data_IF_511933765861
#
_entry.id   IF_511933765861
#
_cell.length_a   1.000
_cell.length_b   1.000
_cell.length_c   1.000
_cell.angle_alpha   90.00
_cell.angle_beta   90.00
_cell.angle_gamma   90.00
#
_symmetry.space_group_name_H-M   'P 1'
#
loop_
_entity.id
_entity.type
_entity.pdbx_description
1 polymer ?
#
# COMPACT_ATOMS: atom_id res chain seq x y z
N UNK A 1 -26.29 -17.92 4.93
CA UNK A 1 -24.63 -17.37 4.36
C UNK A 1 -23.78 -16.67 5.64
N UNK A 2 -24.79 -15.57 6.23
CA UNK A 2 -24.53 -14.72 7.20
C UNK A 2 -23.52 -15.79 8.13
N UNK A 3 -24.23 -16.68 9.47
CA UNK A 3 -23.86 -17.66 9.79
C UNK A 3 -22.71 -18.56 9.30
N UNK A 4 -22.33 -19.05 8.06
CA UNK A 4 -21.50 -19.73 7.43
C UNK A 4 -20.32 -18.71 7.35
N UNK A 5 -20.41 -17.74 6.60
CA UNK A 5 -19.27 -16.79 6.73
C UNK A 5 -18.95 -16.02 8.57
N UNK A 6 -19.64 -16.10 9.26
CA UNK A 6 -19.40 -15.53 10.60
C UNK A 6 -19.24 -17.15 11.74
N UNK A 7 -19.40 -18.00 10.88
CA UNK A 7 -19.41 -19.13 12.36
C UNK A 7 -18.40 -19.83 12.01
N UNK A 8 -17.63 -19.59 11.16
CA UNK A 8 -16.42 -20.03 9.96
C UNK A 8 -14.87 -19.63 10.93
N UNK A 9 -14.19 -20.55 11.09
CA UNK A 9 -12.89 -20.42 12.10
C UNK A 9 -12.39 -19.31 11.74
N UNK A 10 -11.89 -18.27 12.05
CA UNK A 10 -10.86 -17.22 10.54
C UNK A 10 -9.57 -17.87 10.26
N UNK A 11 -8.95 -19.31 11.05
CA UNK A 11 -7.73 -19.57 10.88
C UNK A 11 -8.12 -20.29 9.37
N UNK A 12 -9.45 -20.87 9.23
CA UNK A 12 -9.27 -21.19 7.86
C UNK A 12 -9.27 -20.36 6.54
N UNK A 13 -10.31 -19.08 6.83
CA UNK A 13 -10.14 -17.91 5.77
C UNK A 13 -8.97 -17.38 5.75
N UNK A 14 -8.39 -17.58 7.02
CA UNK A 14 -6.42 -17.11 6.71
C UNK A 14 -5.47 -18.16 5.97
N UNK A 15 -5.62 -19.28 5.99
CA UNK A 15 -4.81 -20.05 5.42
C UNK A 15 -5.50 -19.96 3.65
N UNK A 16 -6.97 -19.57 3.66
CA UNK A 16 -7.21 -19.63 2.10
C UNK A 16 -6.55 -18.30 1.61
N UNK A 17 -6.50 -17.44 2.23
CA UNK A 17 -5.84 -16.10 1.73
C UNK A 17 -4.48 -16.24 1.40
N UNK A 18 -3.81 -16.99 2.43
CA UNK A 18 -2.76 -16.76 1.76
C UNK A 18 -1.80 -18.05 0.93
N UNK A 19 -2.98 -18.84 0.70
CA UNK A 19 -2.89 -20.16 -0.35
C UNK A 19 -3.13 -19.24 -1.89
N UNK A 20 -4.39 -18.27 -2.17
CA UNK A 20 -4.65 -17.50 -3.11
C UNK A 20 -3.41 -16.94 -3.11
N UNK A 21 -2.96 -15.70 -2.45
CA UNK A 21 -1.89 -14.99 -2.58
C UNK A 21 -0.21 -15.90 -2.78
N UNK A 22 -0.08 -17.21 -2.35
CA UNK A 22 0.99 -18.02 -2.77
C UNK A 22 0.75 -18.44 -4.46
N UNK A 23 -0.56 -18.67 -4.57
CA UNK A 23 -1.04 -18.91 -6.03
C UNK A 23 -0.23 -17.99 -7.01
N UNK A 24 -0.52 -16.46 -6.62
CA UNK A 24 -0.14 -15.37 -7.55
C UNK A 24 1.26 -15.28 -7.79
N UNK A 25 1.76 -15.45 -6.63
CA UNK A 25 3.50 -15.56 -6.25
C UNK A 25 3.66 -16.43 -7.17
N UNK A 26 3.32 -17.49 -7.30
CA UNK A 26 4.11 -19.38 -8.19
C UNK A 26 3.83 -18.74 -9.79
N UNK A 27 2.37 -17.93 -10.03
CA UNK A 27 2.57 -17.79 -11.54
C UNK A 27 3.34 -16.47 -11.85
N UNK A 28 3.89 -15.18 -11.34
CA UNK A 28 4.66 -14.78 -11.14
C UNK A 28 6.45 -15.43 -11.22
N UNK A 29 6.43 -16.34 -10.16
CA UNK A 29 7.97 -17.23 -10.49
C UNK A 29 8.16 -18.06 -11.77
N UNK A 30 7.00 -18.64 -12.17
CA UNK A 30 7.23 -19.46 -13.47
C UNK A 30 7.45 -18.60 -14.44
N UNK A 31 6.91 -17.36 -14.42
CA UNK A 31 7.27 -16.15 -15.21
C UNK A 31 8.83 -15.96 -15.56
N UNK A 32 9.28 -16.20 -13.96
CA UNK A 32 11.04 -15.37 -13.65
C UNK A 32 11.56 -16.33 -14.20
N UNK A 33 11.14 -17.60 -14.21
CA UNK A 33 11.96 -19.01 -15.10
C UNK A 33 12.02 -19.35 -16.11
N UNK A 34 11.12 -18.97 -16.67
CA UNK A 34 10.60 -19.07 -18.37
C UNK A 34 11.58 -19.34 -19.16
N UNK A 35 13.03 -18.57 -18.71
CA UNK A 35 14.20 -18.81 -19.26
C UNK A 35 15.09 -17.44 -18.55
N UNK A 36 16.60 -18.23 -18.89
CA UNK A 36 17.63 -17.75 -18.65
C UNK A 36 18.19 -16.27 -17.97
N UNK A 37 17.52 -15.43 -19.06
CA UNK A 37 17.79 -13.92 -19.31
C UNK A 37 16.46 -13.26 -19.11
N UNK A 38 15.26 -13.95 -18.06
CA UNK A 38 14.32 -13.45 -17.56
C UNK A 38 14.76 -12.14 -16.28
N UNK A 39 14.54 -10.94 -16.73
CA UNK A 39 14.32 -10.30 -15.45
C UNK A 39 13.54 -9.42 -15.53
N UNK A 40 12.73 -8.86 -14.37
CA UNK A 40 11.85 -7.70 -14.03
C UNK A 40 12.64 -6.50 -14.47
N UNK A 41 11.79 -5.69 -14.97
CA UNK A 41 11.83 -4.11 -15.89
C UNK A 41 12.63 -3.44 -14.45
N UNK A 42 11.92 -3.38 -13.70
CA UNK A 42 12.77 -2.40 -12.79
C UNK A 42 13.98 -2.89 -11.54
N UNK A 43 14.10 -4.34 -11.45
CA UNK A 43 15.42 -4.94 -11.54
C UNK A 43 16.52 -4.97 -12.20
N UNK A 44 16.28 -4.91 -13.50
CA UNK A 44 17.48 -4.22 -14.56
C UNK A 44 17.89 -3.28 -14.44
N UNK A 45 17.25 -2.25 -13.21
CA UNK A 45 18.26 -0.80 -13.11
C UNK A 45 18.66 -0.75 -11.87
N UNK A 46 17.81 -1.64 -10.47
CA UNK A 46 17.74 -1.48 -9.34
C UNK A 46 18.78 -2.83 -8.78
N UNK A 47 18.92 -3.77 -8.97
CA UNK A 47 19.41 -4.70 -9.04
C UNK A 47 20.67 -5.23 -9.40
N UNK A 48 20.72 -4.98 -10.74
CA UNK A 48 22.03 -5.77 -11.40
C UNK A 48 23.67 -5.51 -10.98
N UNK A 49 23.23 -4.09 -10.47
CA UNK A 49 24.47 -3.59 -9.58
C UNK A 49 25.22 -4.54 -8.47
N UNK A 50 24.06 -5.06 -7.87
CA UNK A 50 24.32 -5.51 -6.27
C UNK A 50 24.67 -6.74 -6.64
N UNK A 51 25.32 -7.76 -7.42
CA UNK A 51 26.29 -8.87 -8.12
C UNK A 51 27.38 -8.46 -6.92
N UNK A 52 27.70 -6.91 -7.19
CA UNK A 52 29.06 -6.48 -7.12
C UNK A 52 29.34 -6.56 -5.58
N UNK A 53 28.15 -7.51 -4.54
CA UNK A 53 27.97 -8.02 -3.42
C UNK A 53 29.34 -9.10 -3.23
N UNK A 54 29.19 -10.11 -4.64
CA UNK A 54 29.78 -11.30 -4.96
C UNK A 54 31.06 -11.02 -5.47
N UNK A 55 31.40 -10.23 -6.44
CA UNK A 55 32.53 -9.86 -6.99
C UNK A 55 32.61 -8.07 -6.92
N UNK A 56 33.36 -7.99 -6.40
CA UNK A 56 33.20 -6.18 -6.43
C UNK A 56 34.27 -5.57 -7.56
N UNK A 57 34.88 -6.49 -8.73
CA UNK A 57 35.05 -5.86 -9.51
C UNK A 57 34.71 -5.92 -10.90
N UNK A 58 33.09 -5.94 -10.46
CA UNK A 58 32.13 -6.23 -11.92
C UNK A 58 31.75 -4.37 -11.39
N UNK A 59 31.42 -4.37 -13.39
CA UNK A 59 31.44 -2.60 -13.64
C UNK A 59 31.72 -1.79 -12.96
N UNK A 60 33.48 -1.89 -13.27
CA UNK A 60 34.27 -0.70 -13.00
C UNK A 60 33.84 0.39 -13.87
N UNK A 61 33.96 1.64 -12.80
CA UNK A 61 33.78 3.07 -13.66
C UNK A 61 32.38 2.98 -14.56
N UNK A 62 30.93 2.61 -14.34
CA UNK A 62 29.87 2.09 -14.50
C UNK A 62 28.92 3.52 -13.82
N UNK A 63 28.57 4.75 -14.41
CA UNK A 63 28.14 5.48 -13.98
C UNK A 63 26.71 5.38 -13.57
N UNK A 64 25.85 4.40 -14.34
CA UNK A 64 24.55 4.30 -13.88
C UNK A 64 24.10 2.75 -12.78
N UNK A 65 25.57 2.18 -12.45
CA UNK A 65 25.59 1.18 -10.83
C UNK A 65 26.15 2.08 -10.11
N UNK A 66 26.98 3.28 -9.97
CA UNK A 66 27.54 3.69 -9.37
C UNK A 66 26.11 4.74 -8.68
N UNK A 67 25.07 4.93 -9.67
CA UNK A 67 24.35 6.20 -9.17
C UNK A 67 23.16 5.38 -8.30
N UNK A 68 22.89 4.20 -8.72
CA UNK A 68 21.64 3.01 -8.42
C UNK A 68 22.18 2.91 -7.19
N UNK A 69 23.62 2.33 -6.73
CA UNK A 69 24.10 2.57 -5.43
C UNK A 69 24.37 3.42 -4.28
N UNK A 70 24.73 4.48 -4.44
CA UNK A 70 24.87 5.63 -3.89
C UNK A 70 23.15 6.04 -3.53
N UNK A 71 22.37 6.09 -4.08
CA UNK A 71 20.75 6.06 -3.83
C UNK A 71 20.07 5.14 -3.51
N UNK A 72 20.26 3.83 -3.13
CA UNK A 72 19.75 2.60 -2.87
C UNK A 72 19.40 2.98 -1.17
N UNK A 73 18.60 2.86 -0.85
CA UNK A 73 18.24 2.64 0.30
C UNK A 73 18.73 2.05 1.54
N UNK A 74 19.87 1.95 2.54
CA UNK A 74 20.34 0.84 3.14
C UNK A 74 19.76 -0.24 3.98
N UNK A 75 18.19 -0.13 4.10
CA UNK A 75 17.45 -1.49 3.99
C UNK A 75 17.37 -2.43 3.45
N UNK A 76 17.27 -1.79 2.08
CA UNK A 76 17.16 -2.03 0.85
C UNK A 76 18.14 -3.42 0.77
N UNK A 77 19.48 -2.35 0.46
CA UNK A 77 20.78 -3.11 0.21
C UNK A 77 21.18 -4.29 0.83
N UNK A 78 20.89 -3.77 2.58
CA UNK A 78 20.94 -4.98 3.13
C UNK A 78 20.30 -6.41 3.32
N UNK A 79 19.05 -6.34 2.62
CA UNK A 79 18.58 -7.75 2.17
C UNK A 79 18.83 -8.10 1.06
N UNK A 80 19.68 -7.77 0.27
CA UNK A 80 20.62 -8.55 -0.95
C UNK A 80 21.68 -8.96 -0.42
N UNK A 81 22.51 -7.91 0.07
CA UNK A 81 24.28 -7.70 1.15
C UNK A 81 24.51 -8.99 2.16
N UNK A 82 23.15 -9.46 2.59
CA UNK A 82 23.40 -10.78 3.70
C UNK A 82 23.54 -11.72 2.76
N UNK A 83 22.44 -11.95 1.90
CA UNK A 83 22.72 -13.91 1.39
C UNK A 83 23.56 -13.50 0.20
N UNK A 84 24.53 -12.70 -0.59
CA UNK A 84 25.33 -12.51 -1.75
C UNK A 84 26.63 -12.46 -1.00
N UNK A 85 27.03 -12.35 0.53
CA UNK A 85 27.96 -12.78 1.81
C UNK A 85 28.13 -14.60 1.55
N UNK A 86 26.76 -15.24 1.26
CA UNK A 86 26.89 -16.52 1.42
C UNK A 86 27.17 -17.26 -0.10
N UNK A 87 27.07 -16.28 -1.40
CA UNK A 87 27.32 -16.86 -2.48
C UNK A 87 25.80 -16.83 -3.38
N UNK A 88 24.78 -16.03 -2.74
CA UNK A 88 23.63 -16.63 -3.47
C UNK A 88 23.57 -14.88 -4.23
N UNK A 89 23.06 -15.43 -5.85
CA UNK A 89 23.32 -14.51 -6.50
C UNK A 89 21.99 -13.38 -6.12
N UNK A 90 22.36 -12.27 -6.34
CA UNK A 90 20.74 -10.77 -5.76
C UNK A 90 20.07 -10.91 -7.09
N UNK A 91 19.68 -11.53 -8.54
CA UNK A 91 19.22 -11.50 -9.13
C UNK A 91 17.97 -12.61 -9.29
N UNK A 92 18.80 -13.94 -8.92
CA UNK A 92 18.22 -15.10 -8.08
C UNK A 92 17.44 -14.75 -6.95
N UNK A 93 17.63 -14.50 -5.79
CA UNK A 93 16.91 -13.46 -4.48
C UNK A 93 15.77 -12.77 -5.02
N UNK A 94 15.77 -11.85 -6.12
CA UNK A 94 14.99 -10.92 -6.60
C UNK A 94 13.95 -11.83 -6.97
N UNK A 95 13.80 -12.95 -7.77
CA UNK A 95 12.74 -13.98 -8.04
C UNK A 95 11.91 -14.16 -7.03
N UNK A 96 12.77 -14.87 -6.26
CA UNK A 96 11.46 -15.53 -4.85
C UNK A 96 11.37 -14.56 -4.12
N UNK A 97 12.01 -13.24 -3.98
CA UNK A 97 11.88 -11.98 -2.65
C UNK A 97 10.22 -11.68 -2.89
N UNK A 98 9.14 -11.43 -3.94
CA UNK A 98 8.24 -11.57 -4.64
C UNK A 98 7.05 -12.54 -3.40
N UNK A 99 7.62 -13.40 -3.27
CA UNK A 99 6.81 -14.90 -2.36
C UNK A 99 6.79 -14.12 -1.18
N UNK A 100 7.76 -14.04 -0.58
CA UNK A 100 7.61 -13.85 0.88
C UNK A 100 6.96 -12.23 1.00
N UNK A 101 7.19 -11.03 0.72
CA UNK A 101 6.64 -10.10 0.41
C UNK A 101 5.11 -10.40 0.56
N UNK A 102 4.68 -10.81 -0.87
CA UNK A 102 2.85 -10.85 -1.32
C UNK A 102 2.69 -12.03 -0.16
N UNK A 103 3.42 -12.70 0.47
CA UNK A 103 2.87 -13.71 2.16
C UNK A 103 2.60 -12.45 3.09
N UNK A 104 3.67 -11.76 3.50
CA UNK A 104 3.50 -10.80 4.98
C UNK A 104 2.55 -9.80 4.43
N UNK A 105 2.38 -9.46 3.22
CA UNK A 105 1.78 -8.51 2.68
C UNK A 105 -0.50 -9.21 3.22
N UNK A 106 -0.01 -9.88 2.79
CA UNK A 106 -1.25 -11.01 3.00
C UNK A 106 -2.09 -10.81 4.37
N UNK A 107 -0.43 -11.31 5.13
CA UNK A 107 -0.45 -11.86 6.32
C UNK A 107 -1.91 -10.69 7.20
N UNK A 108 -0.95 -9.46 6.94
CA UNK A 108 -1.65 -8.15 7.49
C UNK A 108 -2.40 -7.47 6.50
N UNK A 109 -2.69 -8.03 5.72
CA UNK A 109 -4.01 -7.11 4.97
C UNK A 109 -5.65 -7.71 5.63
N UNK A 110 -5.31 -9.14 5.78
CA UNK A 110 -5.98 -10.15 6.15
C UNK A 110 -6.28 -9.60 8.05
N UNK A 111 -5.77 -9.31 8.36
CA UNK A 111 -5.43 -9.03 10.08
C UNK A 111 -5.92 -7.52 10.45
N UNK A 112 -5.64 -6.70 9.49
CA UNK A 112 -6.04 -5.28 9.48
C UNK A 112 -7.79 -5.41 9.41
N UNK A 113 -8.37 -6.33 7.87
CA UNK A 113 -9.76 -6.13 7.57
C UNK A 113 -10.32 -6.63 8.67
N UNK A 114 -9.91 -7.52 9.43
CA UNK A 114 -10.45 -8.65 10.85
C UNK A 114 -10.34 -7.35 11.69
N UNK A 115 -9.41 -6.05 11.85
CA UNK A 115 -9.69 -5.09 13.05
C UNK A 115 -10.75 -3.61 12.17
N UNK A 116 -11.15 -3.93 10.86
CA UNK A 116 -11.81 -3.03 10.61
C UNK A 116 -13.29 -3.33 10.45
N UNK A 117 -13.56 -4.50 10.02
CA UNK A 117 -14.61 -4.76 10.11
C UNK A 117 -14.33 -7.05 10.30
N UNK A 118 -15.18 -7.03 11.76
CA UNK A 118 -14.59 -8.37 12.07
C UNK A 118 -14.96 -9.41 11.46
N UNK A 119 -15.74 -9.90 9.90
CA UNK A 119 -15.97 -10.82 9.33
C UNK A 119 -14.49 -11.03 8.63
N UNK A 120 -14.43 -12.83 8.98
CA UNK A 120 -13.03 -13.75 8.33
C UNK A 120 -13.50 -13.63 6.11
N UNK A 121 -14.51 -13.45 6.12
CA UNK A 121 -15.15 -13.59 4.68
C UNK A 121 -14.69 -12.11 3.87
N UNK A 122 -14.63 -10.74 4.79
CA UNK A 122 -13.99 -9.79 4.36
C UNK A 122 -12.63 -9.63 4.41
N UNK A 123 -12.29 -10.08 5.45
CA UNK A 123 -10.53 -10.44 5.30
C UNK A 123 -9.82 -11.30 4.00
N UNK A 124 -11.01 -12.14 3.41
CA UNK A 124 -10.52 -13.09 2.56
C UNK A 124 -10.81 -12.15 1.39
N UNK A 125 -11.74 -11.36 0.90
CA UNK A 125 -12.07 -10.50 0.29
C UNK A 125 -11.43 -9.40 -0.75
N UNK A 126 -10.52 -8.88 1.19
CA UNK A 126 -9.54 -7.67 1.33
C UNK A 126 -8.20 -7.89 0.45
N UNK A 127 -7.77 -9.60 1.09
CA UNK A 127 -6.74 -10.08 0.51
C UNK A 127 -6.50 -10.31 -1.15
N UNK A 128 -7.68 -10.95 -1.45
CA UNK A 128 -8.12 -11.17 -3.00
C UNK A 128 -7.97 -10.18 -3.66
N UNK A 129 -8.57 -8.99 -3.53
CA UNK A 129 -8.98 -7.68 -4.30
C UNK A 129 -7.22 -6.70 -3.92
N UNK A 130 -6.74 -6.93 -2.81
CA UNK A 130 -5.20 -6.42 -2.46
C UNK A 130 -4.62 -6.73 -4.06
N UNK A 131 -4.39 -8.33 -3.55
CA UNK A 131 -3.10 -9.22 -3.97
C UNK A 131 -3.61 -9.38 -5.57
N UNK A 132 -4.67 -8.99 -6.07
CA UNK A 132 -4.96 -8.71 -7.81
C UNK A 132 -4.36 -7.31 -8.11
N UNK A 133 -4.64 -6.31 -7.44
CA UNK A 133 -4.43 -5.34 -7.73
C UNK A 133 -2.97 -5.51 -7.82
N UNK A 134 -1.78 -5.93 -6.66
CA UNK A 134 -0.32 -6.03 -6.93
C UNK A 134 -0.09 -6.75 -7.38
N UNK A 135 -0.23 -7.95 -7.63
CA UNK A 135 0.41 -8.73 -9.11
C UNK A 135 -0.13 -8.09 -10.60
N UNK A 136 -1.23 -7.69 -10.67
CA UNK A 136 -1.42 -7.08 -11.52
C UNK A 136 -0.29 -5.70 -12.19
N UNK A 137 0.29 -5.61 -10.95
CA UNK A 137 1.61 -4.42 -11.03
C UNK A 137 2.45 -5.09 -11.13
N UNK A 138 3.19 -3.93 -11.55
CA UNK A 138 5.11 -4.61 -11.27
C UNK A 138 5.95 -4.17 -10.02
N UNK A 139 4.86 -3.88 -9.28
CA UNK A 139 5.32 -3.53 -8.16
C UNK A 139 6.26 -4.29 -6.92
N UNK A 140 4.81 -5.09 -6.81
CA UNK A 140 5.74 -6.09 -5.48
C UNK A 140 6.73 -6.90 -6.22
N UNK A 141 6.27 -7.72 -7.61
CA UNK A 141 7.18 -8.86 -8.64
C UNK A 141 8.65 -7.86 -8.83
N UNK A 142 8.96 -6.76 -8.54
CA UNK A 142 9.75 -6.24 -8.89
C UNK A 142 10.75 -6.16 -7.67
N UNK A 143 10.89 -6.23 -6.36
CA UNK A 143 11.60 -6.56 -5.18
C UNK A 143 12.32 -5.62 -4.86
N UNK A 144 12.25 -4.22 -5.89
CA UNK A 144 12.77 -3.10 -5.72
C UNK A 144 12.31 -2.51 -4.37
N UNK A 145 12.59 -1.11 -3.65
CA UNK A 145 12.23 -0.50 -2.64
C UNK A 145 10.62 -0.60 -2.83
N UNK A 146 10.17 -0.16 -3.61
CA UNK A 146 9.03 -0.04 -3.93
C UNK A 146 7.86 -1.37 -3.57
N UNK A 147 8.88 -2.51 -3.87
CA UNK A 147 8.23 -3.62 -3.27
C UNK A 147 7.92 -3.86 -1.73
N UNK A 148 8.92 -3.65 -1.04
CA UNK A 148 9.06 -3.30 0.64
C UNK A 148 7.99 -2.76 1.23
N UNK A 149 7.41 -1.90 0.46
CA UNK A 149 6.39 -0.92 0.98
C UNK A 149 4.94 -1.15 1.35
N UNK A 150 4.68 -1.82 0.48
CA UNK A 150 3.19 -2.87 0.94
C UNK A 150 3.08 -3.55 2.45
N UNK A 151 4.08 -4.44 2.73
CA UNK A 151 4.10 -5.41 3.97
C UNK A 151 4.80 -4.19 4.95
N UNK A 152 5.30 -3.44 4.48
CA UNK A 152 6.13 -2.99 6.18
C UNK A 152 4.56 -1.77 6.74
N UNK A 153 4.09 -0.77 4.82
CA UNK A 153 2.73 -0.21 5.62
C UNK A 153 1.90 -0.23 6.12
N UNK A 154 1.82 -1.83 5.80
CA UNK A 154 0.53 -2.42 6.67
C UNK A 154 0.67 -3.21 7.82
N UNK A 155 2.11 -3.27 7.98
CA UNK A 155 2.66 -3.90 9.61
C UNK A 155 2.49 -2.55 10.20
N UNK A 156 2.82 -1.31 9.71
CA UNK A 156 2.36 -0.18 10.27
C UNK A 156 0.75 0.07 11.03
N UNK A 157 -0.02 0.13 9.99
CA UNK A 157 -1.46 0.41 10.38
C UNK A 157 -2.09 -0.71 10.95
N UNK A 158 -1.29 -2.33 11.04
CA UNK A 158 -1.94 -2.97 12.31
C UNK A 158 -0.96 -3.03 13.69
N UNK A 159 -0.23 -2.86 13.56
CA UNK A 159 0.49 -1.92 15.31
C UNK A 159 0.11 -0.61 15.65
N UNK A 160 -0.47 0.00 15.00
CA UNK A 160 -0.96 1.92 14.88
C UNK A 160 -2.58 1.34 15.93
N UNK A 161 -3.03 0.47 14.60
CA UNK A 161 -4.76 -0.15 15.12
C UNK A 161 -4.82 -0.75 16.70
N UNK A 162 -3.50 -1.97 16.96
CA UNK A 162 -3.54 -2.41 18.10
C UNK A 162 -2.56 -1.25 19.53
N UNK A 163 -2.70 -0.18 18.69
CA UNK A 163 -1.78 0.82 20.01
C UNK A 163 -0.11 0.13 20.23
N UNK A 164 0.40 -0.38 19.65
CA UNK A 164 1.54 -1.06 19.97
C UNK A 164 2.86 -0.34 19.74
N UNK A 165 2.84 0.11 20.93
CA UNK A 165 4.36 1.68 20.62
C UNK A 165 5.42 0.67 19.75
N UNK A 166 6.33 0.06 19.99
CA UNK A 166 7.34 -0.97 19.38
C UNK A 166 7.21 -1.26 18.12
N UNK A 167 5.99 -1.70 17.67
CA UNK A 167 5.73 -2.12 16.40
C UNK A 167 5.88 -0.97 15.45
N UNK A 168 5.14 0.31 16.25
CA UNK A 168 4.80 1.13 15.22
C UNK A 168 6.24 2.17 15.19
N UNK A 169 7.19 1.95 16.10
CA UNK A 169 8.56 2.91 15.92
C UNK A 169 9.15 2.23 14.92
N UNK A 170 9.10 0.34 15.13
CA UNK A 170 10.06 -0.65 13.65
C UNK A 170 9.47 -0.42 12.58
N UNK A 171 8.03 -0.39 12.51
CA UNK A 171 7.65 -0.41 11.12
C UNK A 171 7.89 1.17 10.55
N UNK A 172 7.85 2.24 11.29
CA UNK A 172 8.60 3.53 10.70
C UNK A 172 9.89 3.71 10.13
N UNK A 173 10.76 2.83 11.27
CA UNK A 173 12.20 2.56 10.96
C UNK A 173 12.29 1.93 9.52
N UNK A 174 11.92 0.56 9.64
CA UNK A 174 11.57 0.20 8.02
C UNK A 174 11.21 0.65 7.36
N UNK A 175 10.07 1.33 6.95
CA UNK A 175 9.82 2.50 6.08
C UNK A 175 10.81 3.52 5.49
N UNK A 176 11.67 4.04 6.56
CA UNK A 176 12.82 4.88 6.16
C UNK A 176 13.97 4.19 5.39
N UNK A 177 13.89 3.33 6.12
CA UNK A 177 14.96 1.85 5.73
C UNK A 177 15.10 1.97 4.01
N UNK A 178 13.85 1.44 3.62
CA UNK A 178 13.13 0.86 2.36
C UNK A 178 12.80 1.83 1.64
N UNK A 179 11.55 2.52 2.13
CA UNK A 179 10.90 3.94 1.48
C UNK A 179 10.97 4.97 2.05
N UNK A 180 11.62 5.90 1.99
CA UNK A 180 11.57 7.05 2.79
C UNK A 180 10.12 7.69 3.02
N UNK A 181 9.56 8.17 1.26
CA UNK A 181 8.75 8.86 1.22
C UNK A 181 7.57 8.25 1.75
N UNK A 182 7.23 7.13 2.71
CA UNK A 182 5.80 6.66 3.13
C UNK A 182 6.37 6.73 4.88
N UNK A 183 7.47 7.44 5.24
CA UNK A 183 7.29 8.25 6.38
C UNK A 183 6.40 9.12 6.97
N UNK A 184 6.21 10.62 5.73
CA UNK A 184 6.13 11.29 6.16
C UNK A 184 4.46 11.07 6.09
N UNK A 185 3.79 9.78 5.43
CA UNK A 185 2.26 9.58 5.35
C UNK A 185 2.11 8.84 6.81
N UNK A 186 3.14 7.95 7.05
CA UNK A 186 2.79 7.66 8.98
C UNK A 186 2.81 8.40 10.01
N UNK A 187 3.38 9.69 9.38
CA UNK A 187 3.60 10.76 10.44
C UNK A 187 2.25 11.73 10.41
N UNK A 188 1.96 11.80 9.41
CA UNK A 188 0.94 12.44 8.91
C UNK A 188 -0.52 11.76 9.75
N UNK A 189 -0.79 10.28 9.80
CA UNK A 189 -1.67 9.79 9.99
C UNK A 189 -1.53 10.06 11.72
N UNK A 190 -0.21 9.72 11.79
CA UNK A 190 -0.24 9.62 14.27
C UNK A 190 -0.68 11.36 14.33
N UNK A 191 -0.16 12.58 13.70
CA UNK A 191 -0.63 13.65 13.49
C UNK A 191 -1.97 13.65 13.71
N UNK A 192 -2.45 13.08 12.73
CA UNK A 192 -4.20 13.08 12.03
C UNK A 192 -4.75 12.39 13.71
N UNK A 193 -4.38 10.85 13.98
CA UNK A 193 -5.00 10.73 15.39
C UNK A 193 -5.48 11.37 16.47
N UNK A 194 -4.22 12.91 16.59
CA UNK A 194 -4.24 13.90 17.67
C UNK A 194 -5.64 14.53 17.91
N UNK A 195 -6.19 14.28 16.48
CA UNK A 195 -7.55 15.38 16.10
C UNK A 195 -8.78 14.33 16.29
N UNK A 196 -9.52 14.88 17.13
CA UNK A 196 -10.81 13.78 17.05
C UNK A 196 -12.10 15.14 16.94
N UNK A 197 -12.93 14.47 15.74
CA UNK A 197 -14.00 15.23 14.80
C UNK A 197 -15.44 15.00 15.87
N UNK A 198 -15.74 15.78 16.61
CA UNK A 198 -16.48 15.39 17.22
C UNK A 198 -17.94 16.58 17.27
N UNK A 199 -19.17 16.66 17.03
CA UNK A 199 -20.12 17.68 16.95
C UNK A 199 -19.42 19.44 16.51
N UNK A 200 -19.03 18.83 15.59
CA UNK A 200 -18.92 19.92 14.31
C UNK A 200 -17.43 20.83 15.13
N UNK A 201 -16.60 20.37 16.10
CA UNK A 201 -15.34 20.56 16.50
C UNK A 201 -14.46 19.94 16.78
N UNK A 202 -13.12 20.53 15.91
CA UNK A 202 -11.61 19.58 16.47
C UNK A 202 -11.32 19.51 18.02
N UNK A 203 -11.57 18.38 18.56
CA UNK A 203 -10.86 18.68 19.68
C UNK A 203 -9.87 17.88 20.18
N UNK A 204 -8.69 17.79 20.79
CA UNK A 204 -7.65 17.01 20.92
C UNK A 204 -7.76 15.84 21.66
N UNK A 205 -7.13 14.78 21.38
CA UNK A 205 -7.38 12.96 21.71
C UNK A 205 -7.10 13.58 23.23
N UNK A 206 -7.87 12.99 24.11
CA UNK A 206 -7.92 13.21 25.80
C UNK A 206 -7.12 11.79 25.87
N UNK A 207 -6.38 10.75 24.73
CA UNK A 207 -5.75 9.72 25.54
C UNK A 207 -4.68 9.89 25.63
N UNK A 208 -3.60 9.70 26.84
CA UNK A 208 -2.15 9.74 26.18
C UNK A 208 -1.17 8.69 25.83
N UNK A 209 -2.11 7.76 25.22
CA UNK A 209 -0.98 6.74 24.45
C UNK A 209 -1.30 7.44 23.15
N UNK A 210 -2.27 8.69 22.17
CA UNK A 210 -1.52 8.52 21.34
C UNK A 210 -1.66 9.95 21.28
N UNK A 211 -1.18 10.36 22.14
CA UNK A 211 0.53 11.07 22.46
C UNK A 211 1.57 10.78 21.97
N UNK A 212 1.78 9.65 23.22
CA UNK A 212 2.90 9.08 22.92
C UNK A 212 3.21 8.08 21.43
N UNK A 213 2.35 7.55 21.37
CA UNK A 213 2.47 6.94 20.29
C UNK A 213 3.33 8.44 18.67
N UNK A 214 2.17 8.94 18.67
CA UNK A 214 2.77 10.59 18.11
C UNK A 214 4.32 11.24 18.33
N UNK A 215 4.58 11.41 19.62
CA UNK A 215 5.71 11.76 19.72
C UNK A 215 6.87 10.43 19.43
N UNK A 216 6.61 9.14 19.93
CA UNK A 216 7.61 8.34 19.50
C UNK A 216 7.95 8.64 18.07
N UNK A 217 6.42 7.94 17.45
CA UNK A 217 6.56 7.42 16.18
C UNK A 217 7.58 8.71 14.88
N UNK A 218 7.09 10.25 15.58
CA UNK A 218 7.88 11.30 15.35
C UNK A 218 9.55 11.30 15.40
N UNK A 219 9.49 10.78 16.50
CA UNK A 219 10.90 11.40 16.98
C UNK A 219 11.77 10.25 15.78
N UNK A 220 11.41 9.14 15.97
CA UNK A 220 12.27 8.05 15.03
C UNK A 220 11.79 8.25 14.02
N UNK A 221 10.66 8.93 13.07
CA UNK A 221 10.59 9.37 11.80
C UNK A 221 11.65 10.57 11.68
N UNK A 222 11.86 10.97 12.37
CA UNK A 222 13.15 12.18 12.31
C UNK A 222 14.13 11.83 12.31
N UNK A 223 14.69 10.24 13.26
CA UNK A 223 15.94 10.21 13.44
C UNK A 223 16.32 9.40 11.89
N UNK A 224 15.39 8.62 11.31
CA UNK A 224 15.68 8.08 9.69
C UNK A 224 15.57 8.63 8.69
N UNK A 225 14.58 9.75 8.91
CA UNK A 225 15.21 10.96 7.58
C UNK A 225 15.92 11.53 7.85
N UNK A 226 16.81 11.68 8.82
CA UNK A 226 17.32 12.96 9.09
C UNK A 226 19.08 12.33 8.71
N UNK A 227 19.80 11.20 8.41
CA UNK A 227 20.61 10.86 7.36
C UNK A 227 20.40 11.26 5.35
N UNK A 228 19.23 11.62 5.43
CA UNK A 228 18.92 12.22 4.00
C UNK A 228 18.70 13.54 3.86
N UNK A 229 18.48 14.06 4.73
CA UNK A 229 18.46 15.30 5.25
C UNK A 229 20.04 16.15 4.81
N UNK A 230 20.64 14.99 5.41
CA UNK A 230 22.23 15.64 5.63
C UNK A 230 23.02 15.22 4.58
N UNK A 231 22.74 14.48 3.91
CA UNK A 231 23.84 14.04 2.89
C UNK A 231 24.14 14.43 1.59
N UNK A 232 24.62 14.69 1.00
CA UNK A 232 25.12 15.55 -0.37
C UNK A 232 25.42 14.21 -1.53
N UNK A 233 24.65 14.80 -2.12
CA UNK A 233 24.47 13.53 -3.88
C UNK A 233 25.79 13.97 -4.37
N UNK A 234 26.58 12.86 -5.23
CA UNK A 234 27.68 12.49 -5.70
C UNK A 234 27.12 13.39 -6.81
N UNK A 235 26.32 13.01 -7.77
CA UNK A 235 25.77 12.88 -8.48
C UNK A 235 24.31 14.79 -8.84
N UNK A 236 25.01 15.25 -8.17
CA UNK A 236 24.70 16.42 -8.12
C UNK A 236 23.25 17.14 -7.30
N UNK A 237 23.06 17.98 -7.18
CA UNK A 237 21.60 18.15 -6.57
C UNK A 237 20.56 17.82 -7.52
N UNK A 238 19.40 17.47 -6.63
CA UNK A 238 17.80 17.04 -7.38
C UNK A 238 17.16 18.26 -8.05
N UNK A 239 16.93 17.93 -9.71
CA UNK A 239 16.44 18.69 -10.43
C UNK A 239 15.60 19.61 -9.75
N UNK A 240 16.14 21.12 -10.25
CA UNK A 240 14.68 22.27 -9.57
C UNK A 240 13.47 22.04 -10.85
N UNK A 241 12.28 22.61 -10.95
CA UNK A 241 11.23 22.59 -11.31
C UNK A 241 11.52 23.55 -12.62
N UNK A 242 12.31 24.88 -12.10
CA UNK A 242 12.65 25.84 -13.36
C UNK A 242 13.27 25.00 -14.76
N UNK A 243 14.65 23.74 -14.10
CA UNK A 243 15.18 23.50 -14.76
C UNK A 243 14.43 22.22 -15.54
N UNK A 244 13.55 21.63 -14.94
CA UNK A 244 13.19 20.40 -15.74
C UNK A 244 12.10 20.81 -16.57
N UNK A 245 11.48 22.01 -16.75
CA UNK A 245 10.70 22.65 -18.06
C UNK A 245 11.38 22.67 -19.20
N UNK A 246 12.50 23.32 -19.29
CA UNK A 246 13.53 23.55 -20.06
C UNK A 246 13.51 22.02 -20.84
N UNK A 247 13.94 20.91 -20.21
CA UNK A 247 14.64 19.51 -20.40
C UNK A 247 13.24 18.98 -21.57
N UNK A 248 13.62 18.22 -22.13
CA UNK A 248 13.03 17.28 -23.37
C UNK A 248 12.61 16.51 -22.39
N UNK A 249 13.30 15.92 -22.08
CA UNK A 249 12.82 14.66 -20.73
C UNK A 249 11.19 14.93 -20.44
N UNK A 250 11.07 16.09 -19.77
CA UNK A 250 10.05 16.56 -18.68
C UNK A 250 9.13 16.87 -19.47
N UNK A 251 8.87 17.35 -21.36
CA UNK A 251 8.06 17.80 -21.58
C UNK A 251 6.70 16.56 -22.73
N UNK A 252 6.24 16.75 -23.43
CA UNK A 252 5.23 16.00 -24.17
C UNK A 252 6.08 15.18 -25.04
N UNK A 253 5.73 13.90 -24.73
CA UNK A 253 6.57 12.61 -25.38
C UNK A 253 7.85 12.39 -24.55
N UNK A 254 8.52 13.15 -23.87
CA UNK A 254 9.77 12.80 -23.63
C UNK A 254 9.42 11.66 -22.32
N UNK A 255 10.47 10.74 -21.65
CA UNK A 255 10.66 9.98 -20.91
C UNK A 255 10.34 10.04 -20.05
N UNK A 256 10.31 10.94 -19.40
CA UNK A 256 10.32 11.42 -18.12
C UNK A 256 9.05 12.33 -17.96
N UNK A 257 8.14 12.26 -18.62
CA UNK A 257 7.21 13.65 -19.14
C UNK A 257 6.33 13.56 -17.72
N UNK A 258 6.46 14.71 -17.04
CA UNK A 258 5.57 15.37 -15.88
C UNK A 258 4.73 16.84 -15.82
N UNK A 259 5.18 17.83 -16.90
CA UNK A 259 4.48 18.91 -17.37
C UNK A 259 3.65 19.32 -18.28
N UNK A 260 2.25 19.06 -17.73
CA UNK A 260 1.04 19.02 -19.06
C UNK A 260 0.48 20.37 -19.18
N UNK A 261 0.69 20.74 -20.02
CA UNK A 261 -0.93 22.07 -20.53
C UNK A 261 -1.78 21.71 -20.21
N UNK A 262 -2.24 20.51 -20.02
CA UNK A 262 -4.25 20.61 -19.09
C UNK A 262 -3.75 20.55 -17.76
N UNK A 263 -4.28 21.48 -16.64
CA UNK A 263 -4.24 21.46 -15.32
C UNK A 263 -5.17 20.01 -15.31
N UNK A 264 -6.06 19.57 -15.64
CA UNK A 264 -6.61 18.49 -14.73
C UNK A 264 -5.73 17.15 -14.84
N UNK A 265 -5.26 17.19 -16.24
CA UNK A 265 -4.39 15.70 -16.60
C UNK A 265 -3.27 16.17 -15.66
N UNK A 266 -2.58 17.32 -15.28
CA UNK A 266 -1.12 17.41 -14.57
C UNK A 266 -1.75 17.33 -13.26
N UNK A 267 -2.60 17.52 -12.10
CA UNK A 267 -3.14 17.36 -10.76
C UNK A 267 -3.79 15.86 -10.54
N UNK A 268 -4.20 15.46 -11.70
CA UNK A 268 -5.29 14.27 -11.34
C UNK A 268 -4.82 12.51 -12.28
N UNK A 269 -4.55 12.65 -13.53
CA UNK A 269 -4.80 11.55 -14.59
C UNK A 269 -3.38 11.93 -14.64
N UNK A 270 -1.95 12.54 -14.60
CA UNK A 270 -0.94 12.46 -15.00
C UNK A 270 0.04 11.24 -14.44
N UNK A 271 0.45 10.66 -15.19
CA UNK A 271 1.48 9.58 -14.99
C UNK A 271 2.28 9.50 -13.09
N UNK A 272 3.05 10.80 -13.44
CA UNK A 272 4.28 10.79 -12.32
C UNK A 272 3.67 12.22 -11.15
N UNK A 273 2.70 13.06 -12.07
CA UNK A 273 2.32 14.44 -11.32
C UNK A 273 0.94 13.97 -11.04
N UNK A 274 0.08 12.88 -11.62
CA UNK A 274 -1.61 12.68 -11.27
C UNK A 274 -1.67 12.30 -9.75
N UNK A 275 -2.75 12.24 -9.10
CA UNK A 275 -3.47 11.90 -7.85
C UNK A 275 -3.74 10.44 -8.05
N UNK A 276 -4.77 10.31 -9.20
CA UNK A 276 -4.96 8.99 -9.69
C UNK A 276 -4.08 8.17 -10.58
N UNK A 277 -3.57 6.95 -10.03
CA UNK A 277 -2.60 6.15 -10.86
C UNK A 277 -3.73 5.27 -12.07
N UNK A 278 -3.80 5.33 -13.17
CA UNK A 278 -4.60 4.42 -13.80
C UNK A 278 -5.16 3.08 -13.73
N UNK A 279 -4.11 2.33 -12.75
CA UNK A 279 -3.97 1.33 -12.34
C UNK A 279 -5.06 1.10 -10.79
N UNK A 280 -5.46 2.00 -10.16
CA UNK A 280 -5.85 2.22 -9.33
C UNK A 280 -7.23 1.19 -9.12
N UNK A 281 -7.73 1.35 -10.08
CA UNK A 281 -9.04 0.22 -10.31
C UNK A 281 -9.18 -0.53 -11.34
N UNK A 282 -8.00 -1.81 -10.80
CA UNK A 282 -7.43 -2.54 -11.84
C UNK A 282 -7.03 -3.73 -10.67
N UNK A 283 -8.26 -4.69 -10.63
CA UNK A 283 -9.28 -5.03 -10.89
C UNK A 283 -10.31 -4.14 -10.83
N UNK A 284 -11.63 -4.27 -12.04
CA UNK A 284 -13.00 -2.95 -12.02
C UNK A 284 -13.32 -3.40 -10.98
N UNK A 285 -13.40 -4.31 -10.29
CA UNK A 285 -13.94 -4.85 -8.55
C UNK A 285 -13.48 -3.73 -7.68
N UNK A 286 -12.15 -3.14 -7.38
CA UNK A 286 -12.18 -1.73 -6.72
C UNK A 286 -12.72 -1.27 -6.72
N UNK A 287 -13.68 -0.71 -8.10
CA UNK A 287 -14.88 0.43 -8.22
C UNK A 287 -15.85 0.45 -7.11
N UNK A 288 -15.98 -1.02 -6.48
CA UNK A 288 -16.74 -1.02 -5.24
C UNK A 288 -17.00 -0.34 -4.54
N UNK A 289 -15.45 -0.04 -4.06
CA UNK A 289 -14.27 1.03 -2.57
C UNK A 289 -15.20 2.52 -3.03
N UNK A 290 -15.92 2.50 -3.94
CA UNK A 290 -16.33 4.10 -4.25
C UNK A 290 -17.73 4.62 -3.04
N UNK A 291 -18.10 3.15 -3.22
CA UNK A 291 -19.48 3.07 -2.98
C UNK A 291 -19.72 3.25 -1.46
N UNK A 292 -18.73 2.91 -0.75
CA UNK A 292 -18.19 2.87 0.93
C UNK A 292 -18.76 3.76 1.87
N UNK A 293 -18.30 5.56 1.11
CA UNK A 293 -19.10 6.42 2.00
C UNK A 293 -20.32 6.86 2.00
N UNK A 294 -20.88 6.72 0.73
CA UNK A 294 -22.09 6.18 0.64
C UNK A 294 -22.79 5.38 1.78
N UNK A 295 -22.91 3.94 1.41
CA UNK A 295 -22.81 3.18 1.83
C UNK A 295 -23.31 3.43 3.86
N UNK A 296 -22.21 4.09 4.41
CA UNK A 296 -21.78 4.57 5.79
C UNK A 296 -22.91 5.69 6.22
N UNK A 297 -23.20 6.36 4.72
CA UNK A 297 -24.38 7.59 5.18
C UNK A 297 -25.47 6.74 5.04
N UNK A 298 -26.20 5.63 5.02
CA UNK A 298 -27.23 4.91 5.06
C UNK A 298 -26.87 3.74 5.68
N UNK A 299 -26.42 3.84 6.78
CA UNK A 299 -26.05 3.01 8.14
C UNK A 299 -27.60 2.16 8.53
N UNK A 300 -28.48 3.20 8.79
CA UNK A 300 -30.14 2.34 9.35
C UNK A 300 -30.34 1.34 8.15
N UNK A 301 -29.80 1.42 6.89
CA UNK A 301 -30.32 0.45 5.99
C UNK A 301 -29.47 -1.10 5.73
N UNK A 302 -28.26 -1.01 6.83
CA UNK A 302 -27.39 -1.60 6.02
C UNK A 302 -26.97 -2.29 7.63
N UNK A 303 -27.74 -3.65 7.95
CA UNK A 303 -27.06 -4.32 9.60
C UNK A 303 -25.80 -4.57 9.72
N UNK A 304 -24.99 -4.92 8.51
CA UNK A 304 -23.70 -5.27 8.59
C UNK A 304 -22.48 -4.21 9.37
N UNK A 305 -22.91 -3.05 8.61
CA UNK A 305 -22.26 -1.79 8.82
C UNK A 305 -22.20 -1.16 10.28
N UNK A 306 -23.46 -2.05 11.57
CA UNK A 306 -23.24 -1.64 12.89
C UNK A 306 -22.30 -2.80 13.45
N UNK A 307 -21.53 -3.71 12.57
CA UNK A 307 -20.61 -4.29 13.09
C UNK A 307 -19.14 -3.56 12.63
N UNK A 308 -18.89 -2.62 12.00
CA UNK A 308 -17.94 -1.80 11.51
C UNK A 308 -17.35 -0.79 12.80
N UNK A 309 -15.71 -1.36 12.69
CA UNK A 309 -15.28 -0.56 13.80
C UNK A 309 -14.89 0.72 13.87
N UNK A 310 -14.70 1.35 15.16
CA UNK A 310 -14.17 3.00 15.27
C UNK A 310 -12.58 2.54 14.26
N UNK A 311 -11.91 2.05 13.96
CA UNK A 311 -10.89 1.47 13.28
C UNK A 311 -10.81 1.78 11.85
N UNK A 312 -11.74 1.64 11.31
CA UNK A 312 -12.01 2.46 10.24
C UNK A 312 -12.25 3.44 9.48
N UNK A 313 -11.85 4.49 10.55
CA UNK A 313 -11.47 5.81 10.27
C UNK A 313 -10.08 5.95 10.15
N UNK A 314 -9.05 4.96 9.92
CA UNK A 314 -7.74 4.92 9.48
C UNK A 314 -8.07 5.02 8.03
N UNK A 315 -8.81 4.49 7.33
CA UNK A 315 -8.94 5.07 5.89
C UNK A 315 -9.07 5.96 5.20
N UNK A 316 -9.65 7.25 6.39
CA UNK A 316 -10.36 9.10 5.76
C UNK A 316 -8.88 9.36 6.39
N UNK A 317 -7.59 8.55 7.61
CA UNK A 317 -6.76 9.52 7.96
C UNK A 317 -5.68 9.20 6.84
N UNK A 318 -5.46 7.91 6.49
CA UNK A 318 -4.46 7.38 4.86
C UNK A 318 -4.76 8.19 4.09
N UNK A 319 -6.11 8.98 3.09
CA UNK A 319 -6.69 9.74 2.36
C UNK A 319 -5.83 11.01 2.61
N UNK A 320 -6.51 11.71 3.59
CA UNK A 320 -6.21 12.87 4.25
C UNK A 320 -4.55 13.32 4.47
N UNK A 321 -3.84 12.62 5.04
CA UNK A 321 -2.36 12.33 4.79
C UNK A 321 -1.72 12.24 3.40
N UNK A 322 -2.04 11.43 2.35
CA UNK A 322 -1.46 11.39 1.69
C UNK A 322 -2.19 12.24 0.59
N UNK A 323 -3.34 13.15 0.42
CA UNK A 323 -3.54 14.61 -0.33
C UNK A 323 -2.48 15.52 0.30
N UNK A 324 -2.24 15.48 1.42
CA UNK A 324 -1.61 16.39 2.25
C UNK A 324 -0.44 16.60 1.98
N UNK A 325 0.19 15.35 1.72
CA UNK A 325 1.82 15.29 1.00
C UNK A 325 1.67 15.43 -0.03
N UNK A 326 0.89 14.94 -1.26
CA UNK A 326 0.69 14.96 -2.54
C UNK A 326 0.66 16.61 -3.01
N UNK A 327 -0.34 17.55 -2.41
CA UNK A 327 0.02 18.79 -2.49
C UNK A 327 0.92 19.06 -1.72
N UNK A 328 1.64 19.32 -0.80
CA UNK A 328 3.22 19.59 -0.33
C UNK A 328 4.13 19.00 -1.60
N UNK A 329 4.30 17.86 -1.94
CA UNK A 329 4.66 17.57 -3.45
C UNK A 329 4.88 18.42 -4.37
N UNK A 330 3.51 18.60 -4.73
CA UNK A 330 3.73 19.35 -5.65
C UNK A 330 3.82 21.37 -5.53
N UNK A 331 3.96 21.37 -4.54
CA UNK A 331 4.63 23.10 -3.89
C UNK A 331 5.99 22.95 -4.02
N UNK A 332 6.53 21.99 -4.00
CA UNK A 332 8.00 21.92 -3.56
C UNK A 332 8.77 21.40 -4.67
N UNK A 333 8.23 20.27 -5.88
CA UNK A 333 8.00 19.77 -7.22
C UNK A 333 9.82 19.02 -6.96
N UNK A 334 9.88 17.93 -6.71
CA UNK A 334 11.32 16.78 -7.04
C UNK A 334 11.91 17.11 -5.92
N UNK A 335 11.59 18.16 -4.89
CA UNK A 335 12.29 18.04 -3.04
C UNK A 335 11.91 17.14 -2.02
N UNK A 336 10.37 16.63 -2.37
CA UNK A 336 9.89 15.74 -1.81
C UNK A 336 9.13 14.70 -2.88
N UNK A 337 10.08 14.17 -3.59
CA UNK A 337 10.10 13.10 -4.62
C UNK A 337 8.84 13.66 -5.25
N UNK A 338 8.63 12.54 -6.18
CA UNK A 338 7.21 12.41 -7.27
C UNK A 338 6.10 12.67 -6.47
N UNK A 339 5.04 13.72 -6.55
CA UNK A 339 3.42 13.72 -5.68
C UNK A 339 2.71 12.16 -6.07
N UNK A 340 2.70 11.61 -7.08
CA UNK A 340 1.87 10.18 -7.40
C UNK A 340 2.71 9.53 -6.56
N UNK A 341 3.77 9.19 -5.95
CA UNK A 341 3.92 8.43 -4.95
C UNK A 341 3.45 8.42 -3.76
N UNK A 342 2.62 9.38 -3.17
CA UNK A 342 2.03 9.67 -1.99
C UNK A 342 0.25 9.26 -2.08
N UNK A 343 0.25 9.21 -3.44
CA UNK A 343 -1.43 8.46 -3.18
C UNK A 343 -1.45 7.32 -3.87
N UNK A 344 -0.36 7.01 -4.66
CA UNK A 344 -0.84 5.54 -5.48
C UNK A 344 -0.22 4.20 -4.58
N UNK A 345 0.33 4.43 -4.08
CA UNK A 345 0.42 3.61 -3.26
C UNK A 345 -0.80 3.37 -1.87
N UNK A 346 -1.15 4.31 -1.18
CA UNK A 346 -2.27 4.13 -0.36
C UNK A 346 -3.41 4.20 -0.86
N UNK A 347 -3.48 4.77 -1.79
CA UNK A 347 -5.05 4.52 -2.53
C UNK A 347 -5.40 3.06 -2.71
N UNK A 348 -4.42 2.67 -3.01
CA UNK A 348 -4.43 1.04 -3.44
C UNK A 348 -4.84 0.11 -2.46
N UNK A 349 -4.18 0.36 -1.11
CA UNK A 349 -4.72 0.22 0.06
C UNK A 349 -5.87 0.27 0.12
N UNK A 350 -6.12 1.42 0.70
CA UNK A 350 -7.86 2.38 1.05
C UNK A 350 -8.93 1.91 -0.26
N UNK A 351 -8.92 1.20 -1.31
CA UNK A 351 -9.93 1.21 -2.29
C UNK A 351 -9.68 -0.36 -1.95
N UNK A 352 -8.62 -1.19 -2.15
CA UNK A 352 -8.92 -2.23 -1.68
C UNK A 352 -9.76 -3.13 -0.13
N UNK A 353 -9.44 -2.52 0.61
CA UNK A 353 -10.43 -2.41 2.34
C UNK A 353 -11.67 -1.77 2.08
N UNK A 354 -12.35 -0.39 1.52
CA UNK A 354 -12.93 -0.15 1.11
C UNK A 354 -13.85 -1.09 0.40
N UNK A 355 -13.36 -1.33 -1.03
CA UNK A 355 -13.96 -2.27 -1.95
C UNK A 355 -14.21 -3.67 -1.13
N UNK A 356 -13.82 -4.54 -0.47
CA UNK A 356 -13.65 -5.63 0.30
C UNK A 356 -15.08 -5.04 1.62
N UNK A 357 -15.33 -3.98 1.82
CA UNK A 357 -16.25 -3.46 2.64
C UNK A 357 -17.93 -3.51 2.51
N UNK A 358 -17.49 -2.85 1.20
CA UNK A 358 -18.86 -2.31 0.70
C UNK A 358 -19.17 -3.80 0.01
N UNK A 359 -18.45 -4.95 -0.98
CA UNK A 359 -19.08 -5.87 -1.16
C UNK A 359 -19.63 -6.94 0.08
N UNK A 360 -19.07 -7.14 0.98
CA UNK A 360 -19.49 -7.47 2.05
C UNK A 360 -20.76 -7.41 2.39
N UNK A 361 -21.08 -5.75 2.69
CA UNK A 361 -22.36 -5.29 2.72
C UNK A 361 -23.35 -5.66 1.63
N UNK A 362 -23.19 -5.30 0.58
CA UNK A 362 -23.81 -5.66 -0.72
C UNK A 362 -24.28 -7.30 -0.54
N UNK A 363 -23.27 -7.87 -0.12
CA UNK A 363 -23.73 -9.56 -0.12
C UNK A 363 -24.73 -9.53 0.44
N UNK A 364 -24.49 -9.22 2.04
CA UNK A 364 -25.18 -9.62 3.06
C UNK A 364 -26.37 -9.23 2.87
N UNK A 365 -26.66 -7.74 2.02
CA UNK A 365 -27.99 -7.09 1.58
C UNK A 365 -29.16 -8.21 0.55
N UNK A 366 -28.24 -8.22 -0.34
CA UNK A 366 -28.98 -9.44 -1.34
C UNK A 366 -29.53 -10.70 -0.07
N UNK A 367 -28.65 -11.23 0.44
CA UNK A 367 -28.81 -12.30 1.00
C UNK A 367 -29.81 -12.27 1.93
N UNK A 368 -30.07 -11.33 2.77
CA UNK A 368 -31.01 -11.03 3.53
C UNK A 368 -32.59 -10.87 3.10
N UNK A 369 -32.41 -10.58 1.68
CA UNK A 369 -33.45 -9.67 1.32
C UNK A 369 -34.05 -11.69 0.11
N UNK A 370 -33.11 -12.03 -0.01
CA UNK A 370 -33.60 -13.47 -0.98
C UNK A 370 -33.95 -14.06 0.15
N UNK A 371 -33.51 -14.51 1.33
CA UNK A 371 -34.24 -15.31 2.86
C UNK A 371 -35.35 -14.72 3.01
N UNK A 372 -35.57 -13.33 3.15
CA UNK A 372 -36.88 -12.58 2.87
C UNK A 372 -38.03 -12.63 2.66
N UNK A 373 -37.79 -13.06 1.47
CA UNK A 373 -38.55 -13.39 0.30
C UNK A 373 -39.16 -15.03 0.71
N UNK A 374 -38.17 -15.69 0.53
CA UNK A 374 -38.63 -17.46 0.98
C UNK A 374 -39.51 -17.78 1.91
N UNK A 375 -39.55 -16.87 3.35
CA UNK A 375 -40.53 -16.83 3.72
C UNK A 375 -41.58 -16.58 4.31
N UNK A 376 -42.05 -15.61 2.95
CA UNK A 376 -43.42 -15.21 2.41
C UNK A 376 -44.17 -15.83 1.91
N UNK A 377 -43.17 -16.74 0.54
CA UNK A 377 -43.64 -17.63 -0.37
C UNK A 377 -44.48 -19.18 -0.29
N UNK A 378 -43.89 -19.44 1.55
CA UNK A 378 -44.06 -20.63 2.23
C UNK A 378 -45.94 -20.18 2.90
N UNK A 379 -46.56 -19.16 2.95
CA UNK A 379 -47.50 -18.95 3.36
C UNK A 379 -48.99 -19.33 2.67
N UNK A 380 -49.05 -19.54 0.97
CA UNK A 380 -50.28 -19.54 0.19
C UNK A 380 -50.43 -20.31 -0.40
N UNK A 381 -50.21 -22.44 0.50
CA UNK A 381 -50.77 -23.22 0.03
C UNK A 381 -51.37 -23.82 1.66
N UNK A 382 -52.12 -23.35 1.92
CA UNK A 382 -53.35 -24.05 2.84
C UNK A 382 -54.99 -22.61 3.03
N UNK A 383 -55.87 -22.86 1.97
CA UNK A 383 -56.90 -22.60 2.26
C UNK A 383 -57.70 -22.08 1.27
N UNK A 384 -57.74 -23.50 0.55
CA UNK A 384 -59.22 -23.50 -0.35
C UNK A 384 -59.82 -25.18 -0.37
N UNK A 385 -60.44 -25.51 -0.16
CA UNK A 385 -61.72 -26.36 -0.26
C UNK A 385 -61.09 -27.70 0.57
#
# INVERSE_FOLDING_TARGET
MLKFFTASKPKFWFSLSLTLGFIYALMALQKAFSGEYVVQDDARQHVFWMVRFIDPELFPNDLIADYFQSVAPAGYKAVYQLPARLGINPLVLNKFLPILLGLITTGYCFAISMQLLPIPATALISTLLLNQNLWMKDDIVSATPRGFVYPIFLGFLYYLLRRNLWGVGIAIALLGLFYPQCVFIASGILILRLFRWQNWRFKLSPNRTDWILCASGLGVAFLVLLPFALSSSQFGPTITASAARKLPEFLPGGRANFFHRDLFKFIFTGYRSGMFPRSLFTPVTLLFGLLLPILVRFRSRFPLLKQLTNSSAILGQIVIASIGMFFAAHAVLFKLHLPSRYTGITFRIVIAFASAIAISIILDTIWRWAIGNNSVGAGFTNNFS
#
